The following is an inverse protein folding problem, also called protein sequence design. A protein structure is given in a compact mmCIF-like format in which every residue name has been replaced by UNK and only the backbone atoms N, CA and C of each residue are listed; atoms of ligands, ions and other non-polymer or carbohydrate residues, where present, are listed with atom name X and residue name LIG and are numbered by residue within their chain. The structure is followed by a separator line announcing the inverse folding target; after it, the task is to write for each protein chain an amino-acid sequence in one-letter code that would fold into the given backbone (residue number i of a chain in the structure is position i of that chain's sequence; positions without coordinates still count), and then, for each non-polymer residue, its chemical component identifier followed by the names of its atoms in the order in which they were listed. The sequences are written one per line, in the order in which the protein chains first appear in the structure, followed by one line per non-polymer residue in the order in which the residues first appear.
data_IF_821520159343
#
_entry.id   IF_821520159343
#
_cell.length_a   1.000
_cell.length_b   1.000
_cell.length_c   1.000
_cell.angle_alpha   90.00
_cell.angle_beta   90.00
_cell.angle_gamma   90.00
#
_symmetry.space_group_name_H-M   'P 1'
#
loop_
_entity.id
_entity.type
_entity.pdbx_description
1 polymer ?
#
# COMPACT_ATOMS: atom_id res chain seq x y z
N UNK A 1 -6.30 -3.17 33.31
CA UNK A 1 -5.57 -3.43 32.04
C UNK A 1 -6.12 -2.87 30.96
N UNK A 2 -5.59 -1.81 30.53
CA UNK A 2 -6.07 -0.93 29.07
C UNK A 2 -6.73 -2.29 27.97
N UNK A 3 -7.49 -2.46 27.44
CA UNK A 3 -8.01 -3.05 26.60
C UNK A 3 -7.69 -2.95 25.23
N UNK A 4 -7.07 -1.94 25.26
CA UNK A 4 -6.37 -1.73 24.00
C UNK A 4 -4.66 -2.28 23.92
N UNK A 5 -3.84 -2.07 25.16
CA UNK A 5 -3.23 -2.40 25.38
C UNK A 5 -3.48 -4.05 25.12
N UNK A 6 -4.26 -4.89 25.57
CA UNK A 6 -4.43 -6.14 25.63
C UNK A 6 -4.54 -6.74 23.93
N UNK A 7 -5.42 -5.62 23.10
CA UNK A 7 -5.65 -6.16 21.89
C UNK A 7 -4.30 -5.83 21.15
N UNK A 8 -3.20 -5.02 21.49
CA UNK A 8 -2.03 -4.95 20.93
C UNK A 8 -0.80 -5.97 21.14
N UNK A 9 -0.63 -6.35 21.90
CA UNK A 9 -0.11 -7.41 22.88
C UNK A 9 -1.12 -9.02 21.59
N UNK A 10 -1.91 -9.09 21.63
CA UNK A 10 -2.53 -9.96 20.91
C UNK A 10 -2.10 -10.07 19.57
N UNK A 11 -2.41 -9.00 18.81
CA UNK A 11 -1.98 -8.72 17.24
C UNK A 11 -0.92 -8.88 16.94
N UNK A 12 0.10 -8.55 17.93
CA UNK A 12 1.76 -8.76 17.58
C UNK A 12 1.83 -10.31 17.03
N UNK A 13 1.57 -10.96 17.75
CA UNK A 13 1.51 -12.16 17.61
C UNK A 13 1.19 -12.80 15.93
N UNK A 14 -0.71 -12.52 16.28
CA UNK A 14 -0.98 -12.83 14.95
C UNK A 14 -0.30 -12.18 13.75
N UNK A 15 -0.34 -10.72 13.72
CA UNK A 15 0.54 -10.26 12.73
C UNK A 15 1.81 -10.90 12.39
N UNK A 16 2.75 -11.09 12.90
CA UNK A 16 4.13 -12.62 12.79
C UNK A 16 3.59 -13.88 12.31
N UNK A 17 2.57 -14.22 12.85
CA UNK A 17 2.40 -15.79 12.13
C UNK A 17 1.82 -15.67 10.88
N UNK A 18 0.56 -14.21 10.85
CA UNK A 18 0.59 -14.16 9.17
C UNK A 18 1.56 -13.69 8.24
N UNK A 19 2.94 -13.08 8.32
CA UNK A 19 4.19 -13.05 7.81
C UNK A 19 4.49 -14.14 8.04
N UNK A 20 5.09 -15.12 8.71
CA UNK A 20 5.53 -16.32 8.35
C UNK A 20 4.76 -17.29 7.36
N UNK A 21 3.44 -17.33 7.85
CA UNK A 21 2.65 -18.21 6.88
C UNK A 21 2.92 -17.96 5.10
N UNK A 22 2.67 -16.64 5.12
CA UNK A 22 2.86 -16.08 3.93
C UNK A 22 4.35 -16.29 3.97
N UNK A 23 5.09 -15.88 4.16
CA UNK A 23 6.68 -16.44 4.17
C UNK A 23 6.86 -17.29 3.53
N UNK A 24 6.70 -18.31 4.32
CA UNK A 24 6.79 -19.85 3.93
C UNK A 24 5.77 -20.21 2.37
N UNK A 25 4.92 -19.76 2.32
CA UNK A 25 4.25 -19.99 1.21
C UNK A 25 4.88 -19.69 -0.24
N UNK A 26 5.05 -18.39 0.02
CA UNK A 26 5.81 -17.69 -1.50
C UNK A 26 7.37 -17.72 -1.10
N UNK A 27 7.78 -18.78 -0.41
CA UNK A 27 8.98 -19.34 -0.35
C UNK A 27 9.75 -20.57 -1.32
N UNK A 28 8.54 -21.18 -1.45
CA UNK A 28 8.39 -22.45 -1.91
C UNK A 28 9.08 -22.41 -3.55
N UNK A 29 9.89 -23.61 -4.32
CA UNK A 29 10.26 -22.91 -5.31
C UNK A 29 10.99 -21.68 -5.96
N UNK A 30 11.35 -21.14 -4.88
CA UNK A 30 12.09 -19.68 -4.96
C UNK A 30 13.38 -20.46 -4.65
N UNK A 31 14.67 -19.13 -4.98
CA UNK A 31 15.87 -18.93 -4.98
C UNK A 31 15.83 -18.91 -3.35
N UNK A 32 17.26 -19.28 -2.98
CA UNK A 32 17.76 -19.13 -1.48
C UNK A 32 19.13 -17.90 -1.59
N UNK A 33 19.28 -17.32 -0.65
CA UNK A 33 20.70 -16.15 -0.44
C UNK A 33 20.71 -17.03 1.08
N UNK A 34 22.35 -16.94 1.17
CA UNK A 34 22.66 -17.14 2.70
C UNK A 34 22.27 -18.69 3.52
N UNK A 35 21.66 -19.94 2.25
CA UNK A 35 21.26 -20.97 3.00
C UNK A 35 19.49 -20.80 3.01
N UNK A 36 19.04 -19.21 3.49
CA UNK A 36 17.32 -18.88 3.48
C UNK A 36 16.74 -18.38 2.23
N UNK A 37 15.65 -19.02 2.08
CA UNK A 37 15.07 -18.83 1.26
C UNK A 37 14.43 -17.10 1.11
N UNK A 38 15.14 -17.00 0.08
CA UNK A 38 15.16 -14.97 -0.60
C UNK A 38 14.06 -14.35 0.10
N UNK A 39 12.67 -14.69 -0.52
CA UNK A 39 11.39 -14.28 -0.56
C UNK A 39 11.25 -14.21 1.22
N UNK A 40 11.30 -15.34 2.08
CA UNK A 40 11.62 -15.35 3.62
C UNK A 40 12.34 -14.07 4.10
N UNK A 41 13.43 -14.25 3.55
CA UNK A 41 14.50 -13.47 4.21
C UNK A 41 13.97 -12.03 3.66
N UNK A 42 13.57 -11.57 2.67
CA UNK A 42 12.65 -10.18 2.96
C UNK A 42 11.73 -9.88 3.60
N UNK A 43 11.39 -10.78 4.36
CA UNK A 43 9.87 -10.70 5.45
C UNK A 43 10.92 -9.93 6.91
N UNK A 44 12.22 -10.70 6.70
CA UNK A 44 12.63 -10.47 7.69
C UNK A 44 13.40 -8.68 8.31
N UNK A 45 13.82 -8.39 6.73
CA UNK A 45 14.47 -7.27 5.77
C UNK A 45 13.59 -5.95 6.28
N UNK A 46 11.91 -6.51 6.15
CA UNK A 46 10.89 -5.45 5.83
C UNK A 46 10.66 -5.32 7.35
N UNK A 47 10.34 -6.37 8.18
CA UNK A 47 9.86 -6.01 9.88
C UNK A 47 11.69 -5.89 10.66
N UNK A 48 12.73 -5.78 10.39
CA UNK A 48 13.73 -5.30 10.58
C UNK A 48 13.72 -4.02 10.57
N UNK A 49 13.81 -3.36 9.42
CA UNK A 49 13.40 -2.33 9.24
C UNK A 49 12.96 -1.30 9.59
N UNK A 50 11.60 -1.77 10.04
CA UNK A 50 10.23 -1.42 10.70
C UNK A 50 10.94 -1.26 12.33
N UNK A 51 11.35 -2.21 13.09
CA UNK A 51 12.05 -2.43 14.32
C UNK A 51 12.53 -1.14 15.00
N UNK A 52 13.81 -1.01 14.13
CA UNK A 52 14.83 -0.25 13.78
C UNK A 52 14.65 0.67 13.54
N UNK A 53 13.43 1.41 12.84
CA UNK A 53 13.18 2.57 12.49
C UNK A 53 11.90 3.32 13.90
N UNK A 54 11.62 2.00 14.53
CA UNK A 54 10.60 2.34 15.75
C UNK A 54 11.67 2.98 16.89
N UNK A 55 12.58 2.26 16.77
CA UNK A 55 13.72 2.93 17.94
C UNK A 55 13.73 4.27 18.65
N UNK A 56 14.21 5.20 17.55
CA UNK A 56 14.44 6.51 17.87
C UNK A 56 13.00 7.22 17.47
N UNK A 57 12.16 6.60 16.86
CA UNK A 57 10.27 7.02 16.54
C UNK A 57 9.96 7.02 18.35
N UNK A 58 10.14 6.15 19.03
CA UNK A 58 9.36 6.22 20.05
C UNK A 58 10.19 6.85 21.36
N UNK A 59 11.54 7.17 21.15
CA UNK A 59 12.43 7.83 22.00
C UNK A 59 12.06 9.47 22.02
N UNK A 60 11.91 9.79 20.64
CA UNK A 60 12.16 10.86 20.38
C UNK A 60 10.50 11.28 19.83
N UNK A 61 9.05 10.53 20.52
CA UNK A 61 7.73 10.02 19.99
C UNK A 61 7.23 11.31 19.05
N UNK A 62 8.15 10.81 17.67
CA UNK A 62 7.93 10.91 16.27
C UNK A 62 7.36 10.39 15.72
N UNK A 63 6.79 10.41 14.65
CA UNK A 63 6.05 10.11 13.34
C UNK A 63 6.36 10.91 11.86
N UNK A 64 7.12 11.44 11.90
CA UNK A 64 7.73 12.59 10.88
C UNK A 64 8.22 11.55 9.70
N UNK A 65 9.12 10.41 10.37
CA UNK A 65 9.58 9.70 9.10
C UNK A 65 8.82 8.36 8.99
N UNK A 66 7.78 7.94 9.48
CA UNK A 66 7.40 6.75 9.26
C UNK A 66 6.68 6.48 7.38
N UNK A 67 6.30 7.03 7.01
CA UNK A 67 5.60 7.03 5.63
C UNK A 67 7.15 7.10 4.46
N UNK A 68 7.92 7.40 4.93
CA UNK A 68 9.26 7.50 4.71
C UNK A 68 10.20 6.34 4.33
N UNK A 69 9.60 5.72 5.60
CA UNK A 69 10.69 4.12 6.25
C UNK A 69 9.62 3.11 4.93
N UNK A 70 8.29 3.60 5.15
CA UNK A 70 7.75 2.45 4.29
C UNK A 70 8.26 2.49 2.53
N UNK A 71 8.40 3.37 2.32
CA UNK A 71 8.93 3.89 1.03
C UNK A 71 10.07 3.28 0.55
N UNK A 72 11.04 3.65 1.73
CA UNK A 72 12.38 3.01 1.85
C UNK A 72 12.37 1.33 1.53
N UNK A 73 11.57 1.05 2.62
CA UNK A 73 11.44 -0.70 2.64
C UNK A 73 10.60 -1.28 1.50
N UNK A 74 10.26 -0.30 0.79
CA UNK A 74 9.50 -1.39 -0.83
C UNK A 74 10.63 -1.20 -1.67
N UNK A 75 11.59 -0.15 -1.64
CA UNK A 75 12.88 0.36 -2.46
C UNK A 75 13.53 -1.40 -2.13
N UNK A 76 14.62 -1.02 -0.77
CA UNK A 76 15.45 -1.97 -0.43
C UNK A 76 14.50 -3.70 -0.59
N UNK A 77 13.56 -3.50 -0.08
CA UNK A 77 13.33 -5.63 -0.83
C UNK A 77 13.30 -5.81 -2.32
N UNK A 78 13.13 -4.87 -2.97
CA UNK A 78 12.78 -4.96 -4.36
C UNK A 78 14.36 -4.81 -4.99
N UNK A 79 15.27 -4.40 -4.34
CA UNK A 79 17.00 -4.08 -4.83
C UNK A 79 17.35 -5.38 -4.32
N UNK A 80 16.86 -5.63 -3.12
CA UNK A 80 17.24 -7.42 -2.41
C UNK A 80 17.10 -8.36 -3.20
N UNK A 81 15.59 -8.26 -4.00
CA UNK A 81 15.48 -9.19 -4.79
C UNK A 81 16.10 -9.46 -6.12
N UNK A 82 16.16 -8.22 -6.88
CA UNK A 82 17.05 -8.08 -7.48
C UNK A 82 18.91 -8.76 -7.53
N UNK A 83 19.12 -8.40 -6.78
CA UNK A 83 20.60 -8.53 -6.75
C UNK A 83 21.03 -9.87 -6.16
N UNK A 84 19.98 -10.52 -5.07
CA UNK A 84 20.21 -11.75 -4.93
C UNK A 84 19.40 -12.85 -5.73
N UNK A 85 18.50 -12.70 -6.10
CA UNK A 85 17.42 -12.96 -6.99
C UNK A 85 18.56 -14.19 -8.42
N UNK A 86 17.69 -14.57 -9.22
CA UNK A 86 17.94 -14.84 -10.55
C UNK A 86 18.28 -14.05 -10.88
N UNK A 87 19.37 -14.00 -12.21
CA UNK A 87 19.61 -13.10 -13.42
C UNK A 87 17.68 -12.37 -13.90
N UNK A 88 17.61 -10.90 -13.21
CA UNK A 88 16.94 -10.43 -13.45
C UNK A 88 16.19 -10.49 -15.18
N UNK A 89 15.58 -11.55 -15.72
CA UNK A 89 14.34 -10.86 -16.56
C UNK A 89 13.75 -9.46 -17.00
N UNK A 90 13.11 -9.68 -17.94
CA UNK A 90 11.81 -8.52 -18.32
C UNK A 90 11.49 -8.59 -17.25
N UNK A 91 10.22 -9.44 -16.94
CA UNK A 91 9.41 -9.62 -15.67
C UNK A 91 9.73 -8.87 -14.60
N UNK A 92 11.29 -8.91 -13.96
CA UNK A 92 11.62 -8.98 -12.96
C UNK A 92 11.71 -7.41 -12.92
N UNK A 93 12.65 -6.85 -14.12
CA UNK A 93 12.62 -4.84 -14.77
C UNK A 93 11.56 -4.39 -14.40
N UNK A 94 10.21 -5.19 -14.76
CA UNK A 94 9.03 -4.33 -15.09
C UNK A 94 8.44 -4.47 -14.07
N UNK A 95 8.47 -5.35 -12.98
CA UNK A 95 7.83 -5.35 -11.47
C UNK A 95 8.69 -4.39 -10.66
N UNK A 96 10.29 -4.60 -10.65
CA UNK A 96 10.84 -3.41 -10.15
C UNK A 96 10.39 -1.93 -10.10
N UNK A 97 10.41 -1.81 -11.26
CA UNK A 97 10.32 -0.05 -11.92
C UNK A 97 8.76 0.00 -11.79
N UNK A 98 7.65 -0.40 -11.47
CA UNK A 98 6.63 -0.01 -11.54
C UNK A 98 6.60 -0.19 -9.54
N UNK A 99 6.82 -1.31 -9.36
CA UNK A 99 6.74 -0.40 -7.64
C UNK A 99 8.07 0.97 -7.21
N UNK A 100 9.16 0.84 -8.03
CA UNK A 100 10.45 1.82 -7.34
C UNK A 100 9.59 3.41 -7.69
N UNK A 101 9.00 3.33 -9.26
CA UNK A 101 7.41 4.25 -9.89
C UNK A 101 6.67 4.84 -8.90
N UNK A 102 5.95 3.64 -8.45
CA UNK A 102 4.99 3.87 -7.00
C UNK A 102 5.56 4.36 -6.19
N UNK A 103 6.48 4.05 -5.31
CA UNK A 103 6.86 3.74 -4.53
C UNK A 103 7.71 5.42 -3.87
N UNK A 104 8.11 5.70 -4.54
CA UNK A 104 8.93 7.16 -4.36
C UNK A 104 8.04 7.93 -5.13
N UNK A 105 6.84 8.14 -5.85
CA UNK A 105 5.57 8.70 -6.01
C UNK A 105 5.04 9.36 -4.59
N UNK A 106 4.86 8.28 -4.75
CA UNK A 106 3.66 8.13 -2.92
C UNK A 106 4.48 8.54 -1.66
N UNK A 107 6.26 7.88 -1.58
CA UNK A 107 6.31 7.90 -0.49
C UNK A 107 6.91 9.71 -0.33
N UNK A 108 7.04 10.44 -1.63
CA UNK A 108 7.56 11.73 -1.50
C UNK A 108 6.41 12.69 -1.48
N UNK A 109 5.22 12.43 -1.84
CA UNK A 109 3.73 13.09 -1.59
C UNK A 109 3.39 13.06 -0.24
N UNK A 110 3.39 12.08 0.32
CA UNK A 110 3.15 11.43 1.63
C UNK A 110 4.01 12.37 2.89
N UNK A 111 5.25 12.16 2.48
CA UNK A 111 6.26 12.82 3.17
C UNK A 111 6.23 14.44 3.21
N UNK A 112 6.28 14.76 2.29
CA UNK A 112 6.12 16.51 1.92
C UNK A 112 4.49 17.00 2.34
N UNK A 113 3.52 16.24 2.64
CA UNK A 113 2.25 16.78 3.12
C UNK A 113 2.81 16.68 4.73
N UNK A 114 3.08 16.02 5.41
CA UNK A 114 3.95 15.45 6.48
C UNK A 114 4.21 17.03 6.82
N UNK A 115 5.75 17.06 6.28
CA UNK A 115 6.71 18.12 6.40
C UNK A 115 5.56 19.56 6.97
N UNK A 116 4.44 19.46 6.06
CA UNK A 116 3.84 20.58 5.95
C UNK A 116 2.64 20.58 6.45
N UNK A 117 2.13 19.40 7.00
CA UNK A 117 1.25 19.68 8.45
C UNK A 117 2.15 19.56 9.63
N UNK A 118 3.07 19.43 10.19
CA UNK A 118 3.60 19.25 10.94
C UNK A 118 3.70 17.73 11.80
N UNK A 119 2.47 17.39 12.13
CA UNK A 119 1.98 15.99 12.87
C UNK A 119 0.93 15.65 11.67
N UNK A 120 0.99 14.25 12.40
CA UNK A 120 -0.11 12.77 11.84
C UNK A 120 -1.10 13.10 12.91
N UNK A 121 -2.32 13.35 12.76
CA UNK A 121 -3.60 13.04 14.34
C UNK A 121 -3.64 11.96 14.82
N UNK A 122 -3.27 10.80 13.35
CA UNK A 122 -3.25 9.57 14.09
C UNK A 122 -2.38 9.10 15.10
N UNK A 123 -1.61 9.43 15.06
CA UNK A 123 -0.22 8.87 15.96
C UNK A 123 -0.34 9.70 17.44
N UNK A 124 -1.08 10.75 17.75
CA UNK A 124 -0.57 11.32 18.74
C UNK A 124 -1.24 10.90 20.15
N UNK A 125 -2.21 9.65 20.34
CA UNK A 125 -2.57 8.92 20.80
C UNK A 125 -1.50 7.56 21.28
N UNK A 126 -1.07 6.97 19.92
CA UNK A 126 -0.39 5.75 19.86
C UNK A 126 1.13 6.01 20.34
N UNK A 127 2.08 7.16 19.83
CA UNK A 127 2.96 7.24 20.13
C UNK A 127 3.47 7.10 21.45
N UNK A 128 2.66 7.28 22.49
CA UNK A 128 2.47 7.20 23.69
C UNK A 128 2.85 6.10 24.10
N UNK A 129 2.47 4.75 23.51
CA UNK A 129 2.35 3.51 24.53
C UNK A 129 3.35 3.08 23.31
N UNK A 130 4.44 1.99 24.08
CA UNK A 130 5.16 1.36 23.29
C UNK A 130 4.77 -0.02 22.67
N UNK A 131 3.80 -0.61 23.12
CA UNK A 131 3.19 -1.39 22.59
C UNK A 131 2.36 -1.56 21.51
N UNK A 132 1.44 -0.15 21.51
CA UNK A 132 0.33 0.25 20.17
C UNK A 132 1.73 0.57 19.47
N UNK A 133 2.63 1.95 19.87
CA UNK A 133 3.50 2.32 18.59
C UNK A 133 4.41 1.26 17.59
N UNK A 134 4.98 0.31 18.58
CA UNK A 134 5.51 -0.96 18.17
C UNK A 134 4.72 -1.65 17.28
N UNK A 135 3.47 -1.85 17.43
CA UNK A 135 2.62 -2.78 16.72
C UNK A 135 2.16 -1.59 14.83
N UNK A 136 2.26 -0.23 15.63
CA UNK A 136 1.55 0.09 14.21
C UNK A 136 3.06 -0.04 13.41
N UNK A 137 4.16 0.37 14.11
CA UNK A 137 5.45 -0.09 12.67
C UNK A 137 5.42 -1.72 12.48
N UNK A 138 5.12 -2.57 13.14
CA UNK A 138 5.17 -3.91 12.73
C UNK A 138 4.25 -4.50 11.50
N UNK A 139 2.55 -3.33 11.51
CA UNK A 139 1.51 -3.40 10.46
C UNK A 139 2.32 -2.80 9.30
N UNK A 140 2.90 -1.60 9.25
CA UNK A 140 3.54 -0.86 8.50
C UNK A 140 4.71 -2.03 7.72
N UNK A 141 5.26 -2.81 8.16
CA UNK A 141 6.05 -3.65 7.70
C UNK A 141 5.21 -4.78 6.97
N UNK A 142 4.52 -5.33 7.98
CA UNK A 142 3.78 -6.21 6.82
C UNK A 142 2.52 -5.89 6.07
N UNK A 143 2.57 -5.03 6.06
CA UNK A 143 1.79 -4.24 4.77
C UNK A 143 2.46 -4.07 3.52
N UNK A 144 3.71 -2.92 3.66
CA UNK A 144 4.92 -3.44 2.50
C UNK A 144 5.26 -4.64 1.84
N UNK A 145 5.16 -5.89 3.19
CA UNK A 145 5.31 -7.19 2.23
C UNK A 145 4.56 -8.03 2.16
N UNK A 146 3.08 -7.67 2.09
CA UNK A 146 1.95 -8.29 1.55
C UNK A 146 1.68 -7.57 0.78
N UNK A 147 1.95 -6.29 0.33
CA UNK A 147 1.28 -5.55 -1.00
C UNK A 147 2.67 -6.51 -2.10
N UNK A 148 3.87 -6.35 -1.63
CA UNK A 148 5.14 -7.26 -2.32
C UNK A 148 4.54 -8.24 -2.85
N UNK A 149 3.99 -9.13 -2.18
CA UNK A 149 4.19 -10.37 -1.70
C UNK A 149 4.30 -11.11 -3.57
N UNK A 150 3.44 -10.76 -4.44
CA UNK A 150 3.12 -11.23 -5.72
C UNK A 150 4.36 -10.90 -6.73
N UNK A 151 5.35 -9.55 -6.54
CA UNK A 151 6.23 -8.76 -7.36
C UNK A 151 7.20 -9.61 -6.56
N UNK A 152 7.38 -9.98 -5.38
CA UNK A 152 8.68 -10.92 -4.87
C UNK A 152 8.63 -12.13 -5.04
N UNK A 153 7.51 -12.82 -4.93
CA UNK A 153 7.33 -15.03 -5.56
C UNK A 153 7.85 -14.52 -6.41
N UNK A 154 7.56 -13.59 -8.02
CA UNK A 154 7.81 -13.65 -9.28
C UNK A 154 9.34 -13.60 -9.67
N UNK A 155 10.11 -12.24 -8.69
CA UNK A 155 11.28 -11.92 -9.13
C UNK A 155 12.25 -13.39 -8.21
N UNK A 156 12.00 -13.79 -7.40
CA UNK A 156 12.63 -14.59 -6.69
C UNK A 156 12.40 -15.85 -6.83
N UNK A 157 11.46 -16.19 -7.59
CA UNK A 157 11.09 -17.82 -8.40
C UNK A 157 12.53 -18.28 -9.74
N UNK A 158 12.45 -19.23 -9.21
CA UNK A 158 13.05 -20.18 -10.37
C UNK A 158 12.68 -20.59 -11.41
N UNK A 159 11.33 -20.40 -11.50
CA UNK A 159 10.72 -20.63 -13.23
C UNK A 159 10.71 -19.34 -14.13
N UNK A 160 11.29 -19.69 -14.97
CA UNK A 160 11.18 -18.67 -16.14
C UNK A 160 9.93 -18.78 -16.87
N UNK A 161 9.54 -18.01 -17.70
CA UNK A 161 8.70 -17.93 -18.30
C UNK A 161 8.65 -16.55 -19.26
N UNK A 162 8.30 -16.78 -20.54
CA UNK A 162 8.29 -15.24 -21.73
C UNK A 162 7.17 -14.20 -20.73
N UNK A 163 7.74 -12.83 -21.40
CA UNK A 163 7.19 -12.13 -20.41
C UNK A 163 5.36 -12.00 -21.23
N UNK A 164 5.60 -12.75 -22.20
CA UNK A 164 4.15 -12.83 -23.19
C UNK A 164 2.52 -11.60 -22.49
N UNK A 165 1.79 -12.58 -23.15
CA UNK A 165 0.62 -11.84 -22.93
C UNK A 165 -0.14 -11.06 -21.53
N UNK A 166 0.34 -11.85 -20.70
CA UNK A 166 0.08 -11.72 -19.75
C UNK A 166 1.22 -11.01 -18.66
N UNK A 167 2.45 -10.45 -19.09
CA UNK A 167 3.22 -9.14 -18.85
C UNK A 167 2.52 -7.81 -19.41
N UNK A 168 2.14 -8.23 -20.77
CA UNK A 168 2.06 -7.11 -21.60
C UNK A 168 0.13 -6.40 -20.79
N UNK A 169 -0.37 -7.56 -20.33
CA UNK A 169 -1.70 -6.88 -19.45
C UNK A 169 -1.31 -6.48 -18.56
N UNK A 170 -0.71 -7.10 -17.56
CA UNK A 170 -0.75 -6.55 -16.12
C UNK A 170 -0.21 -5.37 -16.02
N UNK A 171 1.09 -5.35 -16.99
CA UNK A 171 1.54 -3.97 -17.38
C UNK A 171 0.46 -2.61 -17.83
N UNK A 172 -0.21 -2.87 -18.60
CA UNK A 172 -1.32 -2.13 -19.11
C UNK A 172 -1.96 -2.10 -17.73
N UNK A 173 -2.49 -2.52 -17.13
CA UNK A 173 -3.42 -2.37 -15.88
C UNK A 173 -2.69 -1.72 -15.22
N UNK A 174 -1.48 -2.07 -14.94
CA UNK A 174 -0.64 -0.96 -13.79
C UNK A 174 -0.32 0.11 -14.03
N UNK A 175 -0.29 0.88 -15.56
CA UNK A 175 -0.33 2.01 -16.15
C UNK A 175 -1.35 2.67 -15.95
N UNK A 176 -3.01 1.99 -16.34
CA UNK A 176 -4.12 2.36 -15.15
C UNK A 176 -4.30 3.05 -14.41
N UNK A 177 -3.82 1.96 -13.76
CA UNK A 177 -4.34 2.39 -12.33
C UNK A 177 -3.03 2.99 -11.70
N UNK A 178 -1.94 3.11 -12.23
CA UNK A 178 -1.34 4.45 -11.62
C UNK A 178 -1.38 5.92 -11.71
N UNK A 179 -2.08 5.82 -12.74
CA UNK A 179 -2.54 6.96 -13.91
C UNK A 179 -3.69 7.53 -13.28
N UNK A 180 -4.83 6.76 -12.66
CA UNK A 180 -5.75 7.15 -12.05
C UNK A 180 -5.61 7.68 -10.71
N UNK A 181 -4.70 7.01 -10.31
CA UNK A 181 -4.32 7.20 -8.32
C UNK A 181 -3.75 9.00 -8.94
N UNK A 182 -2.77 9.08 -9.67
CA UNK A 182 -1.93 9.91 -9.78
C UNK A 182 -2.65 11.43 -10.25
N UNK A 183 -3.59 11.33 -11.26
CA UNK A 183 -4.78 12.42 -11.25
C UNK A 183 -5.82 12.52 -10.10
N UNK A 184 -6.09 11.65 -9.69
CA UNK A 184 -7.00 11.75 -8.47
C UNK A 184 -6.12 12.52 -7.50
N UNK A 185 -5.20 12.60 -7.28
CA UNK A 185 -4.49 13.34 -6.03
C UNK A 185 -4.04 14.25 -6.90
N UNK A 186 -3.62 14.66 -7.70
CA UNK A 186 -3.24 16.17 -8.42
C UNK A 186 -4.39 16.77 -7.82
N UNK A 187 -5.80 16.54 -8.70
CA UNK A 187 -6.72 17.13 -8.11
C UNK A 187 -7.00 17.45 -7.20
N UNK A 188 -6.74 16.70 -6.18
CA UNK A 188 -7.19 16.84 -4.79
C UNK A 188 -6.31 17.68 -4.25
N UNK A 189 -5.07 18.18 -4.50
CA UNK A 189 -3.91 18.63 -3.95
C UNK A 189 -4.62 20.12 -4.78
N UNK A 190 -4.60 20.15 -5.73
CA UNK A 190 -4.80 21.43 -6.72
C UNK A 190 -6.41 22.07 -6.13
N UNK A 191 -7.12 21.19 -5.48
CA UNK A 191 -8.60 21.92 -5.35
C UNK A 191 -7.97 22.62 -3.68
N UNK A 192 -7.36 21.96 -2.95
CA UNK A 192 -7.09 22.61 -1.59
C UNK A 192 -6.29 23.51 -1.22
N UNK A 193 -5.31 23.55 -2.61
CA UNK A 193 -4.20 24.73 -2.46
C UNK A 193 -5.31 26.42 -2.71
N UNK A 194 -6.82 26.31 -3.14
CA UNK A 194 -7.14 27.21 -3.26
C UNK A 194 -8.11 27.82 -2.15
N UNK A 195 -7.53 28.87 -1.24
CA UNK A 195 -8.35 29.24 -0.02
C UNK A 195 -9.57 28.84 0.12
N UNK A 196 -10.30 29.69 -0.93
CA UNK A 196 -11.90 29.65 -0.94
C UNK A 196 -12.92 28.39 -1.45
N UNK A 197 -11.79 26.88 -1.11
CA UNK A 197 -11.80 25.62 -0.78
C UNK A 197 -12.12 25.12 0.16
N UNK A 198 -11.35 25.81 1.82
CA UNK A 198 -10.66 25.06 2.88
C UNK A 198 -11.90 24.47 3.65
N UNK A 199 -13.18 24.86 3.66
CA UNK A 199 -14.40 24.59 4.20
C UNK A 199 -14.88 23.52 3.05
N UNK A 200 -14.92 23.36 1.58
CA UNK A 200 -15.61 22.68 0.95
C UNK A 200 -14.90 21.47 0.81
N UNK A 201 -15.69 20.38 -0.16
CA UNK A 201 -15.60 19.06 -0.54
C UNK A 201 -15.08 19.09 -2.24
N UNK A 202 -14.26 18.25 -2.75
CA UNK A 202 -13.93 18.08 -3.86
C UNK A 202 -14.96 17.29 -4.45
N UNK A 203 -15.40 17.34 -6.16
CA UNK A 203 -16.69 16.80 -6.92
C UNK A 203 -16.59 16.78 -8.14
N UNK A 204 -15.24 17.03 -8.79
CA UNK A 204 -15.04 17.85 -10.20
C UNK A 204 -14.16 16.51 -10.49
N UNK A 205 -13.96 16.38 -11.96
CA UNK A 205 -13.09 15.40 -12.40
C UNK A 205 -13.53 13.95 -11.79
N UNK A 206 -12.33 12.96 -11.59
CA UNK A 206 -12.45 11.94 -10.69
C UNK A 206 -13.29 11.65 -9.86
N UNK A 207 -13.59 12.70 -9.08
CA UNK A 207 -14.22 12.87 -7.84
C UNK A 207 -15.28 12.97 -7.99
N UNK A 208 -16.21 13.38 -9.22
CA UNK A 208 -17.34 12.99 -9.89
C UNK A 208 -17.99 11.69 -10.16
N UNK A 209 -16.73 10.89 -10.66
CA UNK A 209 -17.39 9.46 -10.76
C UNK A 209 -17.19 8.51 -9.71
N UNK A 210 -15.88 8.73 -8.51
CA UNK A 210 -16.17 8.08 -7.37
C UNK A 210 -15.87 8.92 -6.21
N UNK A 211 -16.06 8.71 -4.83
CA UNK A 211 -15.61 9.29 -3.29
C UNK A 211 -13.98 9.24 -3.52
N UNK A 212 -13.64 7.87 -3.83
CA UNK A 212 -12.18 7.74 -3.63
C UNK A 212 -11.17 7.22 -4.65
N UNK A 213 -11.17 8.08 -5.73
CA UNK A 213 -10.92 7.26 -7.30
C UNK A 213 -9.34 7.27 -6.70
N UNK A 214 -8.73 7.90 -6.20
CA UNK A 214 -7.28 7.40 -5.78
C UNK A 214 -7.04 5.80 -5.31
N UNK A 215 -7.70 5.27 -4.35
CA UNK A 215 -7.93 4.15 -3.71
C UNK A 215 -8.15 3.35 -5.05
N UNK A 216 -9.40 3.62 -5.92
CA UNK A 216 -9.53 2.35 -6.94
C UNK A 216 -8.21 2.52 -8.21
N UNK A 217 -7.34 3.66 -7.98
CA UNK A 217 -5.90 3.27 -8.90
C UNK A 217 -4.91 2.39 -8.01
N UNK A 218 -4.88 2.86 -6.79
CA UNK A 218 -4.02 2.26 -5.71
C UNK A 218 -4.26 0.34 -6.09
N UNK A 219 -5.41 0.07 -6.16
CA UNK A 219 -6.00 -1.45 -6.20
C UNK A 219 -5.89 -1.98 -7.39
N UNK A 220 -6.30 -1.36 -8.49
CA UNK A 220 -5.95 -1.58 -9.88
C UNK A 220 -4.44 -2.02 -10.06
N UNK A 221 -3.67 -0.68 -9.99
CA UNK A 221 -1.98 -0.98 -10.16
C UNK A 221 -1.60 -2.23 -9.49
N UNK A 222 -1.69 -3.02 -8.07
CA UNK A 222 -1.58 -3.48 -7.34
C UNK A 222 -2.50 -5.29 -7.90
N UNK A 223 -3.39 -5.32 -8.22
CA UNK A 223 -3.54 -6.09 -9.71
C UNK A 223 -3.14 -5.89 -10.86
N UNK A 224 -2.39 -5.24 -11.56
CA UNK A 224 -1.40 -5.51 -12.58
C UNK A 224 -0.21 -5.86 -12.22
N UNK A 225 0.34 -5.82 -10.69
CA UNK A 225 1.45 -6.81 -10.74
C UNK A 225 1.13 -8.09 -10.21
N UNK A 226 -0.28 -8.45 -9.54
CA UNK A 226 -0.36 -9.53 -9.14
C UNK A 226 -0.60 -10.64 -11.17
N UNK A 227 -1.23 -9.32 -12.22
CA UNK A 227 -0.87 -10.06 -13.31
C UNK A 227 0.24 -10.50 -14.05
N UNK A 228 1.10 -9.71 -13.29
CA UNK A 228 2.36 -9.54 -14.79
C UNK A 228 3.27 -10.54 -13.59
N UNK A 229 3.20 -10.91 -11.98
CA UNK A 229 3.67 -12.07 -11.17
C UNK A 229 3.22 -13.53 -11.76
N UNK A 230 1.93 -13.40 -12.07
CA UNK A 230 1.19 -14.66 -12.42
C UNK A 230 1.65 -16.37 -13.05
N UNK A 231 2.13 -15.73 -13.97
CA UNK A 231 2.74 -16.95 -14.82
C UNK A 231 4.04 -17.94 -14.23
N UNK A 232 4.72 -16.94 -13.59
CA UNK A 232 5.76 -17.93 -13.04
C UNK A 232 5.72 -17.96 -11.41
N UNK A 233 4.49 -17.83 -10.82
CA UNK A 233 4.23 -18.70 -9.66
C UNK A 233 4.25 -20.15 -9.68
N UNK A 234 4.58 -21.24 -8.60
CA UNK A 234 3.66 -22.46 -8.85
C UNK A 234 3.85 -22.56 -7.32
N UNK A 235 2.50 -23.76 -7.10
CA UNK A 235 2.05 -24.47 -5.75
C UNK A 235 1.86 -23.21 -4.97
N UNK A 236 2.51 -23.36 -3.99
CA UNK A 236 2.23 -22.42 -2.90
C UNK A 236 2.61 -20.98 -3.25
N UNK A 237 3.26 -20.84 -4.28
CA UNK A 237 3.05 -19.60 -4.18
C UNK A 237 2.48 -18.36 -5.19
N UNK A 238 1.14 -19.36 -5.14
CA UNK A 238 -0.12 -18.61 -5.60
C UNK A 238 -0.69 -17.90 -4.72
N UNK A 239 -0.14 -18.52 -3.04
CA UNK A 239 -0.84 -17.26 -1.96
C UNK A 239 -0.38 -16.12 -2.22
N UNK A 240 0.99 -15.76 -2.71
CA UNK A 240 0.71 -14.24 -2.76
C UNK A 240 0.05 -13.74 -3.80
N UNK A 241 -0.72 -13.71 -4.35
CA UNK A 241 -1.66 -12.87 -5.14
C UNK A 241 -3.16 -12.60 -4.05
N UNK A 242 -2.92 -13.11 -2.88
CA UNK A 242 -3.42 -11.98 -1.71
C UNK A 242 -2.99 -10.80 -1.81
N UNK A 243 -2.17 -10.05 -2.29
CA UNK A 243 -1.45 -9.07 -2.14
C UNK A 243 -2.69 -7.32 -2.74
N UNK A 244 -3.02 -7.66 -4.11
CA UNK A 244 -4.36 -6.84 -4.49
C UNK A 244 -5.67 -7.50 -4.05
N UNK A 245 -6.15 -8.28 -3.06
CA UNK A 245 -6.90 -8.95 -1.89
C UNK A 245 -6.65 -7.65 -0.43
N UNK A 246 -5.44 -7.97 -0.11
CA UNK A 246 -4.97 -7.38 0.98
C UNK A 246 -4.92 -5.76 0.81
N UNK A 247 -4.72 -5.32 -0.19
CA UNK A 247 -4.71 -4.11 -0.02
C UNK A 247 -6.09 -3.38 0.01
N UNK A 248 -7.36 -4.49 -1.08
CA UNK A 248 -8.50 -3.54 -1.54
C UNK A 248 -9.27 -3.91 0.11
N UNK A 249 -9.12 -4.43 1.10
CA UNK A 249 -9.46 -5.07 2.32
C UNK A 249 -8.70 -3.75 2.97
N UNK A 250 -7.64 -3.67 3.28
CA UNK A 250 -7.12 -2.37 3.94
C UNK A 250 -7.40 -1.56 3.68
N UNK A 251 -7.71 -1.05 2.24
CA UNK A 251 -8.55 0.47 2.07
C UNK A 251 -9.76 0.23 2.33
N UNK A 252 -10.99 -0.64 2.24
CA UNK A 252 -12.05 -0.71 1.73
C UNK A 252 -12.60 -0.98 3.88
N UNK A 253 -12.53 -1.93 4.22
CA UNK A 253 -12.65 -1.95 5.38
C UNK A 253 -11.74 -1.25 6.98
N UNK A 254 -10.37 -1.25 6.75
CA UNK A 254 -9.50 -1.39 7.95
C UNK A 254 -8.92 0.26 8.25
N UNK A 255 -8.22 0.52 7.03
CA UNK A 255 -8.04 2.14 6.86
C UNK A 255 -8.24 2.76 5.50
N UNK A 256 -7.89 3.72 4.86
CA UNK A 256 -8.63 4.76 4.14
C UNK A 256 -10.09 5.02 3.71
N UNK A 257 -11.01 4.34 3.70
CA UNK A 257 -12.52 4.99 3.18
C UNK A 257 -12.92 4.97 4.71
N UNK A 258 -13.00 3.64 5.41
CA UNK A 258 -13.65 4.30 6.54
C UNK A 258 -14.21 5.54 7.84
N UNK A 259 -12.27 5.47 7.97
CA UNK A 259 -12.12 6.63 8.65
C UNK A 259 -11.99 8.46 8.10
N UNK A 260 -11.83 8.21 6.32
CA UNK A 260 -12.04 9.39 5.66
C UNK A 260 -13.54 9.60 5.71
N UNK A 261 -14.26 8.55 5.68
CA UNK A 261 -16.35 8.80 4.82
C UNK A 261 -16.38 9.38 6.52
N UNK A 262 -15.98 8.69 7.56
CA UNK A 262 -16.53 9.46 8.64
C UNK A 262 -15.95 10.46 9.09
N UNK A 263 -14.62 11.19 8.74
CA UNK A 263 -14.61 12.77 9.11
C UNK A 263 -15.36 13.85 8.05
N UNK A 264 -15.03 13.02 6.69
CA UNK A 264 -16.00 14.03 6.22
C UNK A 264 -17.59 13.77 6.43
N UNK A 265 -18.38 13.40 6.94
CA UNK A 265 -19.63 12.86 7.37
C UNK A 265 -19.55 13.73 8.73
N UNK A 266 -18.58 14.45 9.61
CA UNK A 266 -18.67 15.10 10.78
C UNK A 266 -18.30 16.35 10.35
N UNK A 267 -17.34 16.53 9.09
CA UNK A 267 -17.65 17.93 8.59
C UNK A 267 -18.55 18.12 7.66
N UNK A 268 -18.99 17.99 6.76
CA UNK A 268 -20.18 18.14 6.39
C UNK A 268 -20.94 17.21 6.08
N UNK A 269 -21.44 16.36 6.90
CA UNK A 269 -22.93 15.85 7.35
C UNK A 269 -24.32 16.94 7.59
N UNK A 270 -25.24 16.59 7.06
CA UNK A 270 -26.06 17.24 7.10
C UNK A 270 -26.05 18.70 5.84
N UNK A 271 -25.01 18.97 5.02
CA UNK A 271 -25.14 19.69 3.92
C UNK A 271 -26.00 19.39 2.77
N UNK A 272 -26.75 19.69 2.34
CA UNK A 272 -27.71 19.30 1.29
C UNK A 272 -26.60 19.07 0.12
N UNK A 273 -25.77 19.91 -0.15
CA UNK A 273 -25.05 19.49 -1.59
C UNK A 273 -24.26 18.32 -1.27
N UNK A 274 -23.39 17.97 0.17
CA UNK A 274 -22.54 16.82 0.35
C UNK A 274 -23.28 15.71 0.15
N UNK A 275 -24.84 15.52 1.00
CA UNK A 275 -25.37 14.09 0.72
C UNK A 275 -25.83 13.63 -0.46
N UNK A 276 -26.14 14.87 -1.43
CA UNK A 276 -26.38 14.94 -2.88
C UNK A 276 -25.27 14.35 -3.26
N UNK A 277 -24.08 14.59 -3.01
CA UNK A 277 -22.79 14.35 -3.92
C UNK A 277 -22.31 12.70 -3.23
N UNK A 278 -22.64 12.51 -1.99
CA UNK A 278 -22.75 10.80 -1.34
C UNK A 278 -23.16 10.23 -2.06
N UNK A 279 -25.06 10.51 -2.32
CA UNK A 279 -25.97 9.57 -3.25
C UNK A 279 -25.75 8.99 -4.30
N UNK A 280 -25.09 10.47 -5.40
CA UNK A 280 -24.88 10.55 -6.53
C UNK A 280 -23.57 9.41 -7.17
N UNK A 281 -22.94 9.49 -5.90
CA UNK A 281 -21.44 9.06 -6.14
C UNK A 281 -20.86 7.83 -5.94
N UNK A 282 -20.79 6.73 -6.60
CA UNK A 282 -20.03 5.54 -5.80
C UNK A 282 -19.34 6.34 -4.74
N UNK A 283 -18.82 4.78 -3.92
CA UNK A 283 -17.77 4.85 -2.83
C UNK A 283 -16.50 4.92 -4.10
N UNK A 284 -16.56 3.55 -4.50
CA UNK A 284 -15.21 3.62 -5.03
C UNK A 284 -15.01 2.85 -6.26
N UNK A 285 -15.69 1.92 -7.01
CA UNK A 285 -16.04 1.61 -8.30
C UNK A 285 -16.16 2.98 -9.44
N UNK A 286 -15.55 3.47 -9.94
CA UNK A 286 -16.15 5.07 -11.37
C UNK A 286 -17.30 4.66 -11.86
N UNK A 287 -18.59 5.41 -11.56
CA UNK A 287 -19.21 5.51 -12.66
C UNK A 287 -19.04 6.13 -13.49
N UNK A 288 -18.64 5.21 -14.77
CA UNK A 288 -18.29 5.95 -16.21
C UNK A 288 -19.16 6.18 -17.30
N UNK A 289 -20.26 6.40 -16.88
CA UNK A 289 -21.86 6.70 -17.70
C UNK A 289 -21.95 7.89 -17.04
N UNK A 290 -21.43 8.71 -16.10
CA UNK A 290 -20.97 10.14 -15.98
C UNK A 290 -20.40 10.32 -16.96
N UNK A 291 -19.17 9.74 -17.96
CA UNK A 291 -18.39 10.34 -19.02
C UNK A 291 -19.12 10.56 -20.59
N UNK A 292 -20.40 9.62 -19.80
CA UNK A 292 -21.11 10.08 -21.65
C UNK A 292 -22.59 11.00 -21.57
N UNK A 293 -22.49 11.56 -20.09
CA UNK A 293 -24.07 12.51 -20.48
C UNK A 293 -23.04 14.15 -20.19
#
# INVERSE_FOLDING_TARGET
MDRSFVQAIMALPVSLLAALGLAWAGSQNGVSAFGLPLFGLCVAVSIGIQWLAFIPAYLLKTERFYDLTGSFTFLTLIILAIWLGPAPDTRSWVLAAAVAIWSVRLGSFLFLRIHSSGSDSRFDEIKQSFSRFLLAWTLQGLWVFFSLAAALAAMTSIRTEAFGIWGILGTLVWLFGFTFEVIADYQKSRFREQPENHDRFIRSGLWSLSRHPNYFGEIVLWTGIAIIAFPVLQGWQYVTLISPVFITLLLTRISGIPPLEKKADEKWGGQAGYEQYKAETPVLIPDLKKILE
#
